data_IF_998944645526
#
_entry.id   IF_998944645526
#
_cell.length_a   1.000
_cell.length_b   1.000
_cell.length_c   1.000
_cell.angle_alpha   90.00
_cell.angle_beta   90.00
_cell.angle_gamma   90.00
#
_symmetry.space_group_name_H-M   'P 1'
#
loop_
_entity.id
_entity.type
_entity.pdbx_description
1 polymer ?
#
# COMPACT_ATOMS: atom_id res chain seq x y z
N UNK A 1 10.88 -42.63 17.19
CA UNK A 1 9.51 -42.33 16.07
C UNK A 1 10.12 -41.00 15.56
N UNK A 2 9.86 -41.01 14.59
CA UNK A 2 9.86 -39.64 13.70
C UNK A 2 8.65 -39.20 13.67
N UNK A 3 8.75 -38.02 14.61
CA UNK A 3 7.29 -36.86 14.53
C UNK A 3 6.93 -36.48 13.34
N UNK A 4 5.92 -36.75 12.51
CA UNK A 4 5.55 -36.55 11.42
C UNK A 4 5.74 -35.31 11.46
N UNK A 5 5.40 -34.26 10.43
CA UNK A 5 5.56 -33.29 9.88
C UNK A 5 4.33 -32.20 10.65
N UNK A 6 3.46 -31.01 10.92
CA UNK A 6 2.57 -30.99 11.09
C UNK A 6 1.52 -30.44 9.86
N UNK A 7 0.91 -30.62 9.43
CA UNK A 7 0.31 -29.85 8.61
C UNK A 7 0.85 -28.53 7.64
N UNK A 8 0.52 -27.97 6.43
CA UNK A 8 0.70 -26.77 6.29
C UNK A 8 0.24 -26.17 6.53
N UNK A 9 -0.17 -24.87 7.24
CA UNK A 9 -1.34 -24.14 7.69
C UNK A 9 -2.02 -23.73 6.25
N UNK A 10 -3.25 -23.13 5.93
CA UNK A 10 -3.92 -22.11 5.38
C UNK A 10 -4.29 -21.06 5.86
N UNK A 11 -4.15 -19.93 4.61
CA UNK A 11 -4.47 -18.77 4.89
C UNK A 11 -5.84 -18.63 5.90
N UNK A 12 -6.07 -17.32 6.73
CA UNK A 12 -7.35 -17.50 7.41
C UNK A 12 -7.85 -16.64 6.55
N UNK A 13 -8.00 -16.36 5.27
CA UNK A 13 -8.92 -15.66 4.72
C UNK A 13 -8.70 -16.17 3.12
N UNK A 14 -9.92 -17.19 2.65
CA UNK A 14 -9.73 -17.82 1.40
C UNK A 14 -10.01 -17.19 0.24
N UNK A 15 -9.31 -16.85 -0.85
CA UNK A 15 -9.50 -16.04 -2.33
C UNK A 15 -10.49 -17.18 -2.91
N UNK A 16 -11.57 -17.68 -2.85
CA UNK A 16 -12.51 -18.65 -3.87
C UNK A 16 -12.95 -17.77 -4.41
N UNK A 17 -13.51 -18.39 -5.71
CA UNK A 17 -14.04 -17.38 -6.67
C UNK A 17 -15.68 -16.92 -6.50
N UNK A 18 -15.31 -17.66 -5.07
CA UNK A 18 -17.16 -17.24 -4.30
C UNK A 18 -16.86 -16.07 -3.53
N UNK A 19 -15.26 -16.32 -2.86
CA UNK A 19 -15.37 -15.24 -1.97
C UNK A 19 -15.38 -13.59 -2.42
N UNK A 20 -15.81 -12.23 -1.57
CA UNK A 20 -15.82 -11.09 -1.98
C UNK A 20 -14.72 -10.55 -2.06
N UNK A 21 -13.28 -10.99 -1.94
CA UNK A 21 -12.08 -11.22 -2.29
C UNK A 21 -11.36 -11.36 -3.44
N UNK A 22 -12.16 -12.44 -4.05
CA UNK A 22 -12.19 -12.59 -5.97
C UNK A 22 -13.16 -11.51 -6.23
N UNK A 23 -12.55 -10.99 -7.03
CA UNK A 23 -12.66 -9.49 -7.89
C UNK A 23 -13.03 -9.92 -9.60
N UNK A 24 -13.84 -9.21 -9.89
CA UNK A 24 -14.35 -9.69 -11.75
C UNK A 24 -13.37 -9.02 -12.31
N UNK A 25 -12.16 -10.45 -12.65
CA UNK A 25 -10.93 -10.23 -13.28
C UNK A 25 -10.76 -9.68 -14.64
N UNK A 26 -12.31 -9.87 -15.26
CA UNK A 26 -12.73 -9.73 -16.75
C UNK A 26 -12.95 -8.00 -17.09
N UNK A 27 -14.08 -8.18 -16.26
CA UNK A 27 -14.22 -6.39 -15.40
C UNK A 27 -12.95 -5.35 -15.42
N UNK A 28 -11.84 -5.68 -14.80
CA UNK A 28 -10.68 -5.08 -14.12
C UNK A 28 -9.75 -5.03 -15.31
N UNK A 29 -9.26 -6.33 -15.63
CA UNK A 29 -8.82 -5.88 -16.77
C UNK A 29 -8.82 -5.10 -18.38
N UNK A 30 -10.51 -5.29 -18.31
CA UNK A 30 -10.81 -4.63 -19.44
C UNK A 30 -10.87 -3.10 -19.01
N UNK A 31 -11.11 -2.60 -17.90
CA UNK A 31 -11.00 -1.38 -17.41
C UNK A 31 -8.90 -0.76 -17.38
N UNK A 32 -8.05 -1.88 -17.39
CA UNK A 32 -6.39 -1.74 -16.98
C UNK A 32 -6.21 -1.36 -18.83
N UNK A 33 -6.93 -2.12 -19.31
CA UNK A 33 -6.76 -2.01 -21.40
C UNK A 33 -7.49 -1.01 -21.48
N UNK A 34 -8.74 -0.26 -21.31
CA UNK A 34 -9.14 0.57 -21.35
C UNK A 34 -8.63 2.20 -22.23
N UNK A 35 -8.72 2.73 -23.54
CA UNK A 35 -8.38 3.96 -23.28
C UNK A 35 -8.81 4.87 -22.46
N UNK A 36 -7.61 5.46 -22.28
CA UNK A 36 -7.62 6.25 -21.22
C UNK A 36 -7.56 7.82 -21.50
N UNK A 37 -7.43 9.35 -21.35
CA UNK A 37 -7.10 10.68 -21.26
C UNK A 37 -6.51 10.87 -19.42
N UNK A 38 -5.76 11.58 -19.99
CA UNK A 38 -4.86 11.73 -18.48
C UNK A 38 -5.39 13.34 -17.96
N UNK A 39 -6.61 13.60 -17.00
CA UNK A 39 -7.69 14.51 -16.52
C UNK A 39 -6.44 15.24 -15.61
N UNK A 40 -5.13 14.57 -14.87
CA UNK A 40 -4.50 15.60 -14.61
C UNK A 40 -3.23 14.64 -13.89
N UNK A 41 -1.76 15.32 -13.97
CA UNK A 41 -0.80 15.24 -14.06
C UNK A 41 0.02 15.49 -12.60
N UNK A 42 0.41 14.86 -11.80
CA UNK A 42 0.90 15.60 -10.46
C UNK A 42 2.73 14.89 -10.46
N UNK A 43 3.79 15.68 -10.64
CA UNK A 43 5.12 15.41 -9.92
C UNK A 43 5.47 15.83 -8.83
N UNK A 44 5.37 14.36 -8.03
CA UNK A 44 5.73 14.90 -6.29
C UNK A 44 7.64 14.85 -6.31
N UNK A 45 7.95 15.83 -5.71
CA UNK A 45 9.47 15.91 -5.65
C UNK A 45 9.79 15.17 -4.98
N UNK A 46 11.80 15.08 -4.71
CA UNK A 46 12.13 13.74 -3.99
C UNK A 46 11.96 14.46 -2.44
N UNK A 47 11.57 13.70 -1.44
CA UNK A 47 11.06 13.73 0.24
C UNK A 47 10.68 15.22 0.29
N UNK A 48 9.10 15.02 -0.68
CA UNK A 48 8.04 15.48 -0.53
C UNK A 48 6.56 14.94 -0.35
N UNK A 49 5.46 15.16 -0.21
CA UNK A 49 4.47 14.22 -0.57
C UNK A 49 3.21 15.10 -0.67
N UNK A 50 2.26 14.68 -1.58
CA UNK A 50 1.28 15.50 -2.20
C UNK A 50 -0.05 14.91 -1.66
N UNK A 51 -1.06 15.44 -1.81
CA UNK A 51 -2.47 15.20 -1.50
C UNK A 51 -3.35 15.41 -2.76
N UNK A 52 -4.00 14.63 -3.33
CA UNK A 52 -5.00 14.79 -4.39
C UNK A 52 -6.05 14.14 -4.37
N UNK A 53 -7.59 14.65 -5.27
CA UNK A 53 -8.71 13.84 -5.36
C UNK A 53 -8.80 12.68 -6.14
N UNK A 54 -9.20 11.98 -6.16
CA UNK A 54 -9.61 10.81 -7.10
C UNK A 54 -11.19 10.11 -7.26
N UNK A 55 -11.60 10.77 -7.56
CA UNK A 55 -13.43 10.30 -7.95
C UNK A 55 -13.70 8.74 -8.12
N UNK A 56 -14.50 8.44 -7.75
CA UNK A 56 -15.31 7.03 -7.48
C UNK A 56 -15.12 6.84 -9.45
N UNK A 57 -14.78 5.57 -9.73
CA UNK A 57 -14.42 5.17 -11.29
C UNK A 57 -13.51 5.74 -12.30
N UNK A 58 -12.45 6.84 -11.42
CA UNK A 58 -11.28 7.28 -12.26
C UNK A 58 -10.37 6.42 -11.46
N UNK A 59 -9.31 6.16 -12.65
CA UNK A 59 -7.83 5.67 -12.55
C UNK A 59 -6.63 6.02 -12.01
N UNK A 60 -5.80 5.99 -11.01
CA UNK A 60 -5.39 6.57 -10.50
C UNK A 60 -3.54 5.62 -11.20
N UNK A 61 -2.77 6.20 -11.37
CA UNK A 61 -1.46 5.86 -11.86
C UNK A 61 -0.10 6.36 -11.38
N UNK A 62 0.64 5.69 -10.54
CA UNK A 62 1.71 6.14 -9.84
C UNK A 62 2.69 5.99 -10.24
N UNK A 63 4.04 6.50 -10.40
CA UNK A 63 5.02 6.15 -11.49
C UNK A 63 6.38 6.88 -11.23
N UNK A 64 7.76 5.74 -11.56
CA UNK A 64 8.92 6.68 -11.44
C UNK A 64 9.69 7.28 -12.69
N UNK A 65 9.22 8.21 -13.21
CA UNK A 65 9.66 8.47 -14.73
C UNK A 65 11.40 8.59 -15.17
N UNK A 66 11.85 9.32 -13.47
CA UNK A 66 13.21 9.77 -13.16
C UNK A 66 14.01 8.72 -12.92
N UNK A 67 14.19 7.37 -12.98
CA UNK A 67 14.85 6.36 -11.84
C UNK A 67 14.02 5.76 -11.03
N UNK A 68 14.68 4.77 -9.90
CA UNK A 68 14.42 3.77 -8.86
C UNK A 68 14.07 4.78 -8.14
N UNK A 69 12.74 4.96 -7.32
CA UNK A 69 11.77 5.63 -6.21
C UNK A 69 10.90 4.86 -5.38
N UNK A 70 10.65 4.69 -4.02
CA UNK A 70 9.85 4.17 -3.14
C UNK A 70 9.00 5.37 -3.01
N UNK A 71 7.67 4.83 -2.48
CA UNK A 71 6.40 5.91 -2.24
C UNK A 71 5.96 5.34 -1.20
N UNK A 72 5.24 6.37 -0.35
CA UNK A 72 4.19 5.76 0.49
C UNK A 72 3.01 6.40 0.52
N UNK A 73 1.74 5.44 0.53
CA UNK A 73 0.79 5.80 0.03
C UNK A 73 -0.25 5.56 0.99
N UNK A 74 -0.94 6.70 1.37
CA UNK A 74 -2.15 6.66 2.48
C UNK A 74 -3.53 7.36 1.39
N UNK A 75 -4.44 6.57 1.79
CA UNK A 75 -5.68 7.06 1.63
C UNK A 75 -7.43 7.04 2.13
N UNK A 76 -7.76 8.16 2.01
CA UNK A 76 -8.83 8.38 2.84
C UNK A 76 -10.50 8.73 2.03
N UNK A 77 -11.79 8.55 2.53
CA UNK A 77 -12.54 8.81 1.98
C UNK A 77 -12.65 10.01 1.67
N UNK A 78 -12.71 10.49 0.58
CA UNK A 78 -12.95 12.23 0.40
C UNK A 78 -14.08 12.84 1.29
N UNK A 79 -15.24 12.18 1.11
CA UNK A 79 -15.96 12.83 2.08
C UNK A 79 -16.35 12.62 3.85
N UNK A 80 -15.31 11.52 4.39
CA UNK A 80 -15.35 11.23 5.53
C UNK A 80 -13.65 10.97 5.50
N UNK A 81 -12.90 11.34 6.31
CA UNK A 81 -11.61 11.39 6.88
C UNK A 81 -11.45 10.08 7.47
N UNK A 82 -12.46 9.54 8.66
CA UNK A 82 -12.40 8.95 9.50
C UNK A 82 -12.68 7.48 8.94
N UNK A 83 -13.00 7.44 7.42
CA UNK A 83 -12.45 6.58 7.16
C UNK A 83 -11.64 6.65 5.86
N UNK A 84 -10.53 5.58 6.51
CA UNK A 84 -9.36 5.71 5.40
C UNK A 84 -8.41 4.07 5.51
N UNK A 85 -7.88 3.96 4.60
CA UNK A 85 -6.73 2.57 4.07
C UNK A 85 -6.87 1.87 5.76
N UNK A 86 -6.89 1.08 5.80
CA UNK A 86 -6.38 -0.37 6.39
C UNK A 86 -5.48 -1.60 6.05
N UNK A 87 -3.94 -0.79 6.76
CA UNK A 87 -2.81 -1.83 5.87
C UNK A 87 -2.73 -3.27 6.74
N UNK A 88 -3.07 -3.25 7.94
CA UNK A 88 -2.81 -4.54 8.41
C UNK A 88 -4.11 -5.05 7.83
N UNK A 89 -5.58 -4.79 7.70
CA UNK A 89 -6.85 -5.82 7.27
C UNK A 89 -6.55 -5.89 5.77
N UNK A 90 -5.63 -5.16 5.29
CA UNK A 90 -5.59 -5.31 3.87
C UNK A 90 -4.73 -6.59 3.77
N UNK A 91 -3.58 -6.53 4.48
CA UNK A 91 -2.50 -8.18 4.43
C UNK A 91 -3.20 -9.12 5.04
N UNK A 92 -3.96 -9.12 5.90
CA UNK A 92 -4.54 -10.38 6.40
C UNK A 92 -5.62 -11.23 5.35
N UNK A 93 -6.21 -9.85 4.57
CA UNK A 93 -7.25 -10.45 3.20
C UNK A 93 -6.78 -11.03 2.17
N UNK A 94 -5.26 -10.50 1.58
CA UNK A 94 -4.69 -10.79 0.90
C UNK A 94 -3.46 -11.42 0.58
N UNK A 95 -1.94 -10.46 1.13
CA UNK A 95 -0.55 -11.09 1.43
C UNK A 95 0.46 -9.75 1.92
N UNK A 96 1.25 -9.98 2.55
CA UNK A 96 2.53 -9.25 3.03
C UNK A 96 2.68 -7.84 1.86
N UNK A 97 2.05 -8.51 0.57
CA UNK A 97 2.07 -7.89 -0.74
C UNK A 97 1.17 -7.41 -1.64
N UNK A 98 0.95 -6.28 -1.97
CA UNK A 98 -0.12 -6.17 -3.09
C UNK A 98 0.38 -6.14 -4.06
N UNK A 99 -0.85 -7.49 -4.99
CA UNK A 99 -0.69 -7.33 -6.56
C UNK A 99 -1.73 -7.29 -7.17
N UNK A 100 -1.64 -7.21 -8.43
CA UNK A 100 -3.05 -7.04 -9.56
C UNK A 100 -4.09 -7.68 -8.93
N UNK A 101 -5.20 -7.21 -9.06
CA UNK A 101 -6.40 -7.52 -8.79
C UNK A 101 -6.88 -7.50 -7.01
N UNK A 102 -5.59 -6.88 -6.09
CA UNK A 102 -6.20 -6.83 -4.74
C UNK A 102 -6.90 -5.64 -4.32
N UNK A 103 -7.58 -5.20 -3.84
CA UNK A 103 -8.06 -4.53 -2.76
C UNK A 103 -7.60 -3.80 -1.55
N UNK A 104 -7.40 -2.52 -1.78
CA UNK A 104 -7.00 -1.80 -0.50
C UNK A 104 -8.04 -1.74 0.58
N UNK A 105 -8.47 -1.94 1.87
CA UNK A 105 -9.86 -2.11 2.52
C UNK A 105 -9.95 -0.98 3.86
N UNK A 106 -11.01 0.00 3.78
CA UNK A 106 -10.97 0.74 4.87
C UNK A 106 -11.50 0.42 6.33
N UNK A 107 -10.88 0.76 7.05
CA UNK A 107 -11.24 0.44 8.41
C UNK A 107 -12.22 0.09 8.67
N UNK A 108 -12.44 -0.24 10.38
CA UNK A 108 -13.71 0.06 10.71
C UNK A 108 -14.62 1.26 11.52
N UNK A 109 -15.91 1.35 11.34
CA UNK A 109 -16.58 0.20 10.87
C UNK A 109 -17.32 0.27 9.23
N UNK A 110 -16.31 0.81 9.04
CA UNK A 110 -16.87 0.99 7.48
C UNK A 110 -16.55 -0.42 6.32
N UNK A 111 -15.08 -0.86 6.41
CA UNK A 111 -14.82 -2.34 5.86
C UNK A 111 -14.98 -2.39 4.88
N UNK A 112 -15.04 -1.85 3.51
CA UNK A 112 -15.08 -1.81 2.10
C UNK A 112 -14.07 -1.53 1.61
N UNK A 113 -13.89 -1.90 0.30
CA UNK A 113 -12.67 -1.69 -0.96
C UNK A 113 -12.38 -0.09 -1.31
N UNK A 114 -11.32 0.84 -1.17
CA UNK A 114 -11.45 1.53 -1.07
C UNK A 114 -11.16 2.18 -3.05
N UNK A 115 -9.95 1.01 -3.17
CA UNK A 115 -9.24 0.84 -4.31
C UNK A 115 -8.88 -0.37 -4.82
N UNK A 116 -9.00 -1.02 -6.18
CA UNK A 116 -8.59 -2.25 -6.72
C UNK A 116 -7.43 -2.03 -7.37
N UNK A 117 -6.31 -2.58 -7.23
CA UNK A 117 -5.08 -2.50 -8.47
C UNK A 117 -5.53 -3.55 -9.50
N UNK A 118 -5.35 -2.35 -10.85
CA UNK A 118 -5.44 -2.65 -11.83
C UNK A 118 -4.29 -3.20 -12.67
N UNK A 119 -3.08 -2.52 -12.90
CA UNK A 119 -1.94 -3.01 -13.44
C UNK A 119 -0.59 -2.86 -12.14
N UNK A 120 0.36 -3.53 -12.60
CA UNK A 120 1.51 -3.48 -12.00
C UNK A 120 2.63 -3.98 -12.85
N UNK A 121 3.51 -2.75 -13.37
CA UNK A 121 4.52 -3.19 -14.36
C UNK A 121 5.77 -3.94 -13.81
N UNK A 122 5.86 -4.12 -12.36
CA UNK A 122 6.80 -4.98 -11.64
C UNK A 122 6.41 -6.30 -10.54
N UNK A 123 5.14 -6.87 -11.71
CA UNK A 123 4.26 -8.25 -11.27
C UNK A 123 5.48 -9.53 -11.51
N UNK A 124 6.44 -8.93 -12.70
CA UNK A 124 7.43 -10.39 -12.64
C UNK A 124 8.32 -10.12 -12.24
N UNK A 125 8.69 -9.02 -11.11
CA UNK A 125 9.95 -9.45 -9.69
C UNK A 125 9.21 -10.41 -9.66
N UNK A 126 7.87 -10.99 -8.82
CA UNK A 126 7.87 -12.45 -8.15
C UNK A 126 8.56 -12.26 -6.73
N UNK A 127 9.43 -12.97 -6.37
CA UNK A 127 10.12 -12.97 -5.04
C UNK A 127 11.76 -13.44 -5.10
N UNK A 128 12.49 -12.23 -4.31
CA UNK A 128 13.89 -12.63 -4.66
C UNK A 128 14.53 -13.71 -3.98
N UNK A 129 15.65 -13.94 -3.99
CA UNK A 129 16.42 -14.92 -3.10
C UNK A 129 16.33 -15.25 -1.60
N UNK A 130 16.27 -13.95 -0.94
CA UNK A 130 15.89 -13.57 0.61
C UNK A 130 14.34 -13.28 0.87
N UNK A 131 13.25 -13.92 -0.09
CA UNK A 131 12.36 -14.18 0.55
C UNK A 131 11.28 -12.61 0.21
N UNK A 132 12.18 -11.52 -0.56
CA UNK A 132 11.78 -10.37 -0.81
C UNK A 132 10.78 -9.76 -1.85
N UNK A 133 9.98 -9.54 -1.60
CA UNK A 133 8.95 -8.60 -3.12
C UNK A 133 8.37 -6.79 -2.96
N UNK A 134 7.68 -6.74 -3.71
CA UNK A 134 7.37 -5.75 -3.96
C UNK A 134 5.90 -4.79 -3.74
N UNK A 135 5.58 -3.10 -3.44
CA UNK A 135 4.26 -3.28 -2.60
C UNK A 135 3.62 -3.28 -0.96
N UNK A 136 4.88 -3.51 -0.42
CA UNK A 136 4.40 -3.83 1.39
C UNK A 136 3.32 -3.30 1.85
N UNK A 137 2.75 -4.24 2.48
CA UNK A 137 1.48 -3.77 3.50
C UNK A 137 2.48 -4.16 4.95
N UNK A 138 3.69 -4.50 4.88
CA UNK A 138 4.47 -4.83 6.14
C UNK A 138 5.01 -3.72 7.20
N UNK A 139 5.48 -2.55 6.60
CA UNK A 139 6.07 -1.38 6.88
C UNK A 139 4.84 -0.65 7.51
N UNK A 140 5.06 0.61 8.17
CA UNK A 140 4.47 1.75 8.63
C UNK A 140 4.58 3.04 8.15
N UNK A 141 5.85 3.50 7.90
CA UNK A 141 5.96 4.48 7.30
C UNK A 141 7.79 4.79 7.67
N UNK A 142 8.76 5.91 7.42
CA UNK A 142 9.91 6.09 8.20
C UNK A 142 8.96 7.82 8.62
N UNK A 143 9.42 7.79 9.50
CA UNK A 143 9.07 8.84 10.54
C UNK A 143 10.08 9.53 11.68
N UNK A 144 9.79 10.58 12.46
CA UNK A 144 10.97 11.51 12.89
C UNK A 144 11.31 11.03 14.08
N UNK A 145 10.20 10.49 14.74
CA UNK A 145 10.00 9.94 16.14
C UNK A 145 10.96 8.86 16.35
N UNK A 146 10.88 7.74 15.07
CA UNK A 146 11.66 6.94 14.98
C UNK A 146 13.18 7.21 15.21
N UNK A 147 13.58 7.84 13.81
CA UNK A 147 14.64 8.87 13.65
C UNK A 147 15.40 9.50 15.19
N UNK A 148 14.37 9.86 15.83
CA UNK A 148 15.01 10.60 17.31
C UNK A 148 15.63 9.60 18.25
N UNK A 149 14.39 8.72 18.17
CA UNK A 149 14.28 7.75 20.05
C UNK A 149 16.17 6.71 19.27
N UNK A 150 15.89 6.38 17.96
CA UNK A 150 17.21 5.50 17.57
C UNK A 150 18.46 6.02 17.56
N UNK A 151 18.48 7.20 16.57
CA UNK A 151 19.59 7.82 15.88
C UNK A 151 19.92 9.32 16.86
N UNK A 152 19.12 9.62 17.40
CA UNK A 152 19.15 11.41 18.03
C UNK A 152 18.81 12.57 16.95
N UNK A 153 18.90 11.57 15.72
CA UNK A 153 18.35 12.83 14.39
C UNK A 153 17.04 13.37 15.06
N UNK A 154 17.54 15.00 14.02
CA UNK A 154 16.08 16.07 14.14
C UNK A 154 16.01 16.06 12.68
N UNK A 155 16.21 15.12 11.92
CA UNK A 155 15.65 15.36 10.29
C UNK A 155 14.19 15.30 10.13
N UNK A 156 13.75 16.14 9.41
CA UNK A 156 12.31 16.92 9.07
C UNK A 156 11.54 16.23 7.73
N UNK A 157 12.46 15.47 6.80
CA UNK A 157 11.79 15.32 5.63
C UNK A 157 11.61 13.21 5.45
N UNK A 158 11.01 12.78 6.60
CA UNK A 158 10.83 11.49 6.83
C UNK A 158 9.10 11.43 6.01
N UNK A 159 8.91 10.16 5.75
CA UNK A 159 7.73 10.16 4.84
C UNK A 159 6.81 10.43 5.58
N UNK A 160 6.39 10.15 6.65
CA UNK A 160 5.69 10.53 7.88
C UNK A 160 5.41 12.46 7.69
N UNK A 161 6.31 12.90 7.69
CA UNK A 161 6.43 14.88 7.99
C UNK A 161 5.74 14.82 6.56
N UNK A 162 6.11 14.66 5.79
CA UNK A 162 5.69 14.52 4.45
C UNK A 162 4.27 14.50 3.78
N UNK A 163 3.86 13.41 4.45
CA UNK A 163 2.19 13.05 4.08
C UNK A 163 1.73 14.01 5.12
N UNK A 164 1.90 14.38 5.81
CA UNK A 164 1.47 15.26 6.98
C UNK A 164 1.53 16.75 6.64
N UNK A 165 2.20 17.59 5.67
CA UNK A 165 2.16 18.74 4.98
C UNK A 165 1.49 18.13 4.07
N UNK A 166 1.22 17.08 3.15
CA UNK A 166 0.41 17.05 2.04
C UNK A 166 -0.99 16.72 2.43
N UNK A 167 -1.70 16.51 3.49
CA UNK A 167 -3.16 16.74 3.71
C UNK A 167 -3.28 17.86 4.61
N UNK A 168 -2.44 18.56 5.24
CA UNK A 168 -2.88 19.93 5.64
C UNK A 168 -3.92 21.11 5.04
N UNK A 169 -3.89 21.14 3.69
CA UNK A 169 -4.58 22.00 2.92
C UNK A 169 -6.39 21.29 2.76
N UNK A 170 -6.41 19.93 3.24
CA UNK A 170 -7.46 19.27 3.26
C UNK A 170 -7.97 19.28 4.68
N UNK A 171 -7.63 19.94 5.52
CA UNK A 171 -8.27 19.99 7.07
C UNK A 171 -7.87 18.90 7.97
N UNK A 172 -6.83 18.41 7.51
CA UNK A 172 -6.75 17.10 7.97
C UNK A 172 -5.53 17.35 8.91
N UNK A 173 -5.34 16.64 9.82
CA UNK A 173 -4.22 16.61 10.89
C UNK A 173 -3.12 15.52 10.62
N UNK A 174 -1.71 15.45 11.36
CA UNK A 174 -0.90 14.58 11.93
C UNK A 174 -1.67 12.76 12.32
N UNK A 175 -2.67 13.18 13.23
CA UNK A 175 -3.22 12.01 13.39
C UNK A 175 -4.56 11.43 12.34
N UNK A 176 -4.32 11.88 10.87
CA UNK A 176 -5.12 11.53 9.97
C UNK A 176 -4.36 10.34 9.53
N UNK A 177 -2.74 11.10 9.62
CA UNK A 177 -1.71 9.83 8.53
C UNK A 177 -2.10 8.70 9.20
N UNK A 178 -2.15 7.01 8.54
CA UNK A 178 -1.63 6.21 8.94
C UNK A 178 -0.89 5.28 8.41
N UNK A 179 -0.56 4.15 8.44
CA UNK A 179 -0.04 2.69 7.87
C UNK A 179 -0.34 2.80 6.61
N UNK A 180 1.10 3.29 5.70
CA UNK A 180 1.24 3.36 4.49
C UNK A 180 0.86 1.56 3.64
N UNK A 181 0.74 2.05 2.09
CA UNK A 181 1.82 0.79 1.25
C UNK A 181 2.38 1.63 0.64
N UNK A 182 3.90 0.62 1.04
CA UNK A 182 5.12 0.86 1.04
C UNK A 182 5.20 0.67 -0.64
N UNK A 183 5.35 1.32 -1.55
CA UNK A 183 5.32 1.15 -3.00
C UNK A 183 6.50 1.40 -3.85
N UNK A 184 6.56 0.38 -4.53
CA UNK A 184 7.95 -0.05 -5.23
C UNK A 184 9.00 -0.61 -4.29
N UNK A 185 8.51 -0.67 -3.05
CA UNK A 185 10.19 -0.66 -2.18
C UNK A 185 9.88 -2.57 -1.84
N UNK A 186 10.84 -3.04 -2.14
CA UNK A 186 11.56 -4.61 -1.38
C UNK A 186 11.84 -4.85 -0.28
N UNK A 187 10.91 -5.76 0.64
CA UNK A 187 10.82 -6.08 1.73
C UNK A 187 10.42 -7.36 2.32
N UNK A 188 10.53 -7.81 3.42
CA UNK A 188 10.09 -9.24 3.82
C UNK A 188 10.58 -9.56 5.33
N UNK A 189 10.11 -10.41 5.65
CA UNK A 189 10.80 -11.12 6.96
C UNK A 189 12.02 -11.65 6.50
N UNK A 190 12.90 -11.84 7.67
CA UNK A 190 13.92 -12.71 8.01
C UNK A 190 13.09 -14.17 8.47
N UNK A 191 13.85 -14.73 8.54
CA UNK A 191 13.95 -16.46 8.98
C UNK A 191 13.47 -16.31 10.51
N UNK A 192 13.95 -14.82 11.00
CA UNK A 192 13.75 -14.37 12.84
C UNK A 192 12.28 -13.79 12.39
N UNK A 193 11.84 -13.78 11.91
CA UNK A 193 10.65 -12.62 11.49
C UNK A 193 10.45 -11.41 11.85
N UNK A 194 11.97 -11.06 11.46
CA UNK A 194 12.42 -9.67 11.41
C UNK A 194 12.02 -8.67 9.95
N UNK A 195 11.79 -7.18 10.44
CA UNK A 195 11.45 -6.53 9.00
C UNK A 195 12.77 -6.04 8.01
N UNK A 196 12.77 -6.62 7.02
CA UNK A 196 13.84 -5.91 6.12
C UNK A 196 13.41 -5.21 4.85
N UNK A 197 14.16 -4.35 4.48
CA UNK A 197 14.14 -3.51 3.59
C UNK A 197 15.37 -3.19 2.77
#
# INVERSE_FOLDING_TARGET
MASEAPPQPRPAYETSSKSPLYVDRDFYSAVAAARRESVQKIQIAPRDGQAWLVPAGKICRISTPEGPQVGDLNIWNQHNASEYMWTARSRQLHSSHIRVFDRLWSVLPYMRPLVTVINNSLEDFGVDGSGGRVHDLLGTRCDPYIGKILGGDDFEYHCHSNLVRAIKPFGLKEFNVHDNVNLFQVTGLTNEDQYFM
#
